data_IF_246111896856
#
_entry.id   IF_246111896856
#
_cell.length_a   1.000
_cell.length_b   1.000
_cell.length_c   1.000
_cell.angle_alpha   90.00
_cell.angle_beta   90.00
_cell.angle_gamma   90.00
#
_symmetry.space_group_name_H-M   'P 1'
#
loop_
_entity.id
_entity.type
_entity.pdbx_description
1 polymer ?
#
# COMPACT_ATOMS: atom_id res chain seq x y z
N UNK A 1 17.09 3.14 11.32
CA UNK A 1 16.55 2.01 10.97
C UNK A 1 16.69 0.68 11.78
N UNK A 2 15.72 0.29 13.26
CA UNK A 2 16.67 -0.57 13.95
C UNK A 2 16.58 -2.40 12.95
N UNK A 3 16.88 -3.35 13.33
CA UNK A 3 16.68 -4.22 13.35
C UNK A 3 16.82 -5.63 14.28
N UNK A 4 15.77 -6.09 14.24
CA UNK A 4 15.19 -6.89 15.49
C UNK A 4 14.68 -8.53 15.43
N UNK A 5 15.28 -9.80 15.94
CA UNK A 5 14.93 -10.72 16.31
C UNK A 5 12.99 -10.41 16.56
N UNK A 6 12.06 -11.81 15.86
CA UNK A 6 10.47 -11.56 15.96
C UNK A 6 10.64 -12.41 17.78
N UNK A 7 11.62 -13.04 18.27
CA UNK A 7 11.53 -14.01 19.63
C UNK A 7 11.60 -12.14 20.94
N UNK A 8 13.24 -11.34 20.57
CA UNK A 8 13.40 -10.37 21.20
C UNK A 8 12.29 -9.10 21.18
N UNK A 9 11.82 -8.88 20.18
CA UNK A 9 10.32 -8.08 19.93
C UNK A 9 9.36 -8.90 20.61
N UNK A 10 9.12 -10.03 20.80
CA UNK A 10 7.94 -10.21 21.32
C UNK A 10 8.32 -9.75 22.98
N UNK A 11 9.24 -9.98 23.65
CA UNK A 11 9.53 -9.78 25.20
C UNK A 11 9.98 -7.88 25.33
N UNK A 12 9.90 -7.34 24.43
CA UNK A 12 9.91 -5.43 24.16
C UNK A 12 8.94 -4.81 23.58
N UNK A 13 7.99 -5.82 23.02
CA UNK A 13 6.66 -5.34 22.94
C UNK A 13 6.17 -4.06 22.92
N UNK A 14 5.80 -3.83 24.21
CA UNK A 14 5.41 -2.25 24.72
C UNK A 14 6.19 -0.95 24.39
N UNK A 15 7.34 -1.81 24.68
CA UNK A 15 8.65 -0.49 24.98
C UNK A 15 8.95 0.20 23.45
N UNK A 16 9.17 -0.84 22.62
CA UNK A 16 9.23 -0.70 21.16
C UNK A 16 7.78 0.05 20.81
N UNK A 17 6.40 -0.01 20.80
CA UNK A 17 5.50 0.50 20.77
C UNK A 17 5.85 1.92 21.06
N UNK A 18 6.00 2.23 22.56
CA UNK A 18 6.23 3.42 22.86
C UNK A 18 6.91 4.54 22.01
N UNK A 19 8.48 3.24 21.83
CA UNK A 19 9.71 4.05 21.59
C UNK A 19 9.15 4.80 20.25
N UNK A 20 8.49 3.89 19.29
CA UNK A 20 8.46 4.13 17.99
C UNK A 20 7.57 5.04 17.81
N UNK A 21 6.32 4.98 18.58
CA UNK A 21 5.49 5.83 18.77
C UNK A 21 5.60 7.84 19.06
N UNK A 22 7.00 8.00 19.66
CA UNK A 22 7.45 9.21 19.94
C UNK A 22 8.72 9.53 19.59
N UNK A 23 9.98 8.59 19.32
CA UNK A 23 10.89 8.85 18.66
C UNK A 23 10.84 9.15 16.76
N UNK A 24 9.49 8.16 16.13
CA UNK A 24 9.83 8.27 14.90
C UNK A 24 10.99 7.20 14.95
N UNK A 25 11.63 6.46 15.42
CA UNK A 25 11.93 5.04 15.04
C UNK A 25 11.55 4.09 14.28
N UNK A 26 11.90 3.43 13.25
CA UNK A 26 11.41 2.50 12.30
C UNK A 26 11.97 1.52 12.92
N UNK A 27 11.33 0.44 13.05
CA UNK A 27 11.99 -0.91 13.77
C UNK A 27 11.30 -1.96 12.86
N UNK A 28 12.88 -2.74 12.32
CA UNK A 28 12.36 -4.10 11.28
C UNK A 28 12.79 -5.34 12.20
N UNK A 29 11.65 -6.04 11.73
CA UNK A 29 11.10 -7.34 12.96
C UNK A 29 11.87 -8.35 11.92
N UNK A 30 12.79 -9.17 12.59
CA UNK A 30 12.99 -10.58 11.71
C UNK A 30 13.05 -11.70 11.94
N UNK A 31 12.68 -13.05 11.24
CA UNK A 31 12.70 -14.24 11.98
C UNK A 31 13.77 -14.91 11.30
N UNK A 32 13.90 -15.98 12.11
CA UNK A 32 15.71 -16.35 11.06
C UNK A 32 16.63 -15.55 9.77
N UNK A 33 16.96 -14.17 10.65
CA UNK A 33 17.54 -13.55 9.55
C UNK A 33 16.88 -12.91 8.61
N UNK A 34 15.41 -13.41 8.32
CA UNK A 34 14.83 -12.86 7.34
C UNK A 34 13.93 -11.37 7.89
N UNK A 35 13.90 -10.37 7.10
CA UNK A 35 13.09 -9.68 7.28
C UNK A 35 11.83 -9.48 7.24
N UNK A 36 10.21 -9.84 8.28
CA UNK A 36 9.08 -10.30 8.24
C UNK A 36 8.24 -8.92 8.16
N UNK A 37 8.32 -8.15 9.11
CA UNK A 37 7.67 -7.11 9.43
C UNK A 37 8.53 -5.79 10.03
N UNK A 38 7.74 -4.93 9.75
CA UNK A 38 8.42 -3.81 10.44
C UNK A 38 6.97 -3.06 11.43
N UNK A 39 7.52 -2.02 12.28
CA UNK A 39 6.30 -1.18 13.62
C UNK A 39 7.23 0.06 12.86
N UNK A 40 6.62 0.79 12.50
CA UNK A 40 6.26 2.16 12.52
C UNK A 40 5.20 3.41 13.03
N UNK A 41 5.07 3.80 12.86
CA UNK A 41 4.28 5.23 14.12
C UNK A 41 3.30 5.26 12.58
N UNK A 42 1.97 5.47 13.39
CA UNK A 42 0.46 6.44 12.91
C UNK A 42 1.11 7.19 11.74
N UNK A 43 1.63 8.16 12.29
CA UNK A 43 1.95 9.11 11.13
C UNK A 43 2.81 8.90 9.93
N UNK A 44 3.92 7.97 10.21
CA UNK A 44 4.50 6.93 8.89
C UNK A 44 3.92 6.12 8.12
N UNK A 45 2.83 5.31 8.93
CA UNK A 45 1.89 4.21 8.25
C UNK A 45 0.77 5.25 7.29
N UNK A 46 0.17 6.43 7.68
CA UNK A 46 -1.15 7.63 7.07
C UNK A 46 0.13 8.15 5.80
N UNK A 47 1.15 8.11 6.13
CA UNK A 47 1.99 8.43 4.87
C UNK A 47 2.20 7.75 3.95
N UNK A 48 2.83 6.61 4.19
CA UNK A 48 2.51 5.28 3.42
C UNK A 48 2.15 4.76 2.24
N UNK A 49 0.75 4.89 3.46
CA UNK A 49 -0.55 4.64 2.53
C UNK A 49 -1.57 5.55 1.46
N UNK A 50 -0.66 7.34 2.15
CA UNK A 50 -1.28 8.55 1.21
C UNK A 50 -0.01 8.32 -0.10
N UNK A 51 1.01 7.97 -0.09
CA UNK A 51 2.18 7.87 -1.23
C UNK A 51 2.03 6.79 -1.73
N UNK A 52 1.38 5.51 -1.62
CA UNK A 52 0.93 4.54 -2.16
C UNK A 52 -0.53 5.13 -3.04
N UNK A 53 -1.47 5.40 -2.24
CA UNK A 53 -2.24 5.48 -3.36
C UNK A 53 -2.42 6.66 -4.64
N UNK A 54 -1.48 7.71 -4.04
CA UNK A 54 -0.75 8.44 -4.85
C UNK A 54 -0.18 7.97 -6.01
N UNK A 55 0.90 6.96 -6.18
CA UNK A 55 1.60 6.22 -7.28
C UNK A 55 0.43 5.70 -7.64
N UNK A 56 -0.40 5.07 -6.92
CA UNK A 56 -1.61 4.38 -8.06
C UNK A 56 -2.38 4.88 -9.02
N UNK A 57 -2.49 6.32 -8.51
CA UNK A 57 -3.28 7.50 -9.12
C UNK A 57 -2.50 7.42 -10.42
N UNK A 58 -1.17 8.32 -9.89
CA UNK A 58 -0.72 8.48 -10.95
C UNK A 58 -0.17 6.88 -12.31
N UNK A 59 -0.12 6.27 -11.82
CA UNK A 59 -0.12 4.43 -12.52
C UNK A 59 -1.31 4.62 -13.32
N UNK A 60 -2.67 4.79 -12.88
CA UNK A 60 -3.86 4.92 -13.85
C UNK A 60 -3.99 6.00 -15.03
N UNK A 61 -3.10 7.03 -14.59
CA UNK A 61 -3.70 7.73 -15.49
C UNK A 61 -3.03 8.06 -16.97
N UNK A 62 -2.60 6.65 -17.51
CA UNK A 62 -1.96 6.27 -18.97
C UNK A 62 -3.53 5.24 -19.28
N UNK A 63 -4.00 4.71 -18.43
CA UNK A 63 -5.00 4.03 -18.82
C UNK A 63 -5.84 4.57 -18.80
N UNK A 64 -6.37 5.66 -17.89
CA UNK A 64 -7.46 6.54 -18.23
C UNK A 64 -6.90 7.64 -19.53
N UNK A 65 -6.14 7.92 -19.43
CA UNK A 65 -5.89 8.70 -20.96
C UNK A 65 -6.24 7.55 -22.51
N UNK A 66 -5.83 6.64 -22.15
CA UNK A 66 -5.96 5.31 -23.49
C UNK A 66 -7.64 5.63 -23.37
N UNK A 67 -8.87 5.35 -22.75
CA UNK A 67 -9.91 5.26 -22.76
C UNK A 67 -10.55 6.32 -22.74
N UNK A 68 -10.38 7.61 -22.63
CA UNK A 68 -10.65 8.34 -23.24
C UNK A 68 -10.23 9.07 -24.48
N UNK A 69 -9.30 8.21 -25.32
CA UNK A 69 -8.95 8.44 -26.66
C UNK A 69 -10.02 8.16 -27.27
N UNK A 70 -10.28 6.39 -26.65
CA UNK A 70 -10.64 5.27 -27.49
C UNK A 70 -12.48 5.73 -27.43
N UNK A 71 -12.99 6.53 -26.24
CA UNK A 71 -13.78 7.34 -26.00
C UNK A 71 -14.18 8.62 -27.42
N UNK A 72 -13.54 8.82 -27.86
CA UNK A 72 -13.11 10.24 -28.49
C UNK A 72 -13.15 9.57 -30.02
N UNK A 73 -12.63 8.52 -30.38
CA UNK A 73 -12.51 7.73 -31.28
C UNK A 73 -13.75 6.81 -31.62
N UNK A 74 -14.90 6.96 -30.76
CA UNK A 74 -16.47 5.94 -30.71
C UNK A 74 -16.09 4.70 -30.50
N UNK A 75 -14.70 3.97 -30.19
CA UNK A 75 -14.42 2.64 -29.92
C UNK A 75 -15.14 2.08 -28.42
N UNK A 76 -16.13 2.48 -28.10
CA UNK A 76 -17.03 1.92 -26.74
C UNK A 76 -17.35 0.97 -27.23
N UNK A 77 -18.14 -0.13 -26.00
CA UNK A 77 -19.05 -0.94 -26.06
C UNK A 77 -20.09 -0.21 -25.30
N UNK A 78 -21.21 -0.89 -25.94
CA UNK A 78 -22.77 -0.70 -25.69
C UNK A 78 -23.08 -0.76 -24.00
N UNK A 79 -23.42 -0.72 -22.55
CA UNK A 79 -23.81 -1.03 -21.75
C UNK A 79 -24.48 -2.44 -21.30
N UNK A 80 -25.74 -2.42 -22.70
CA UNK A 80 -26.58 -3.46 -22.88
C UNK A 80 -25.32 -4.67 -23.69
N UNK A 81 -24.51 -4.96 -24.13
CA UNK A 81 -23.73 -6.06 -24.73
C UNK A 81 -23.05 -5.98 -23.43
N UNK A 82 -22.34 -5.03 -22.56
CA UNK A 82 -21.52 -5.47 -21.65
C UNK A 82 -22.77 -6.22 -20.69
N UNK A 83 -23.71 -5.96 -20.13
CA UNK A 83 -24.39 -6.64 -19.42
C UNK A 83 -24.83 -8.25 -19.66
N UNK A 84 -25.38 -8.68 -20.88
CA UNK A 84 -25.45 -9.56 -21.64
C UNK A 84 -23.81 -11.02 -21.72
N UNK A 85 -23.24 -10.20 -21.79
CA UNK A 85 -21.47 -10.79 -21.79
C UNK A 85 -21.25 -10.76 -20.22
N UNK A 86 -21.46 -10.43 -19.26
CA UNK A 86 -21.29 -10.55 -17.72
C UNK A 86 -22.43 -11.40 -17.04
N UNK A 87 -23.41 -11.55 -17.66
CA UNK A 87 -24.76 -12.58 -17.34
C UNK A 87 -25.51 -11.88 -16.38
N UNK A 88 -25.56 -10.38 -16.66
CA UNK A 88 -25.81 -9.05 -15.71
C UNK A 88 -27.23 -8.97 -16.12
#
# INVERSE_FOLDING_TARGET
>A
MTTISAEKARNSFSDLISHTAYSKDRVVVTRNGKRMAAIVSIEDLELLERLANKIEDEMDMEDIRAALREYEEGKTIPWETVKKDLGL
#
